data_IF_464362792484
#
_entry.id   IF_464362792484
#
_cell.length_a   1.000
_cell.length_b   1.000
_cell.length_c   1.000
_cell.angle_alpha   90.00
_cell.angle_beta   90.00
_cell.angle_gamma   90.00
#
_symmetry.space_group_name_H-M   'P 1'
#
loop_
_entity.id
_entity.type
_entity.pdbx_description
1 polymer ?
#
# COMPACT_ATOMS: atom_id res chain seq x y z
N UNK A 1 1.31 6.51 -10.12
CA UNK A 1 2.03 5.54 -11.09
C UNK A 1 0.85 5.67 -12.85
N UNK A 2 1.55 6.15 -13.46
CA UNK A 2 0.94 6.51 -14.77
C UNK A 2 0.42 4.85 -15.43
N UNK A 3 -0.63 4.43 -16.25
CA UNK A 3 -0.54 3.25 -16.66
C UNK A 3 -0.11 3.55 -17.82
N UNK A 4 0.45 2.54 -18.53
CA UNK A 4 1.23 2.42 -19.88
C UNK A 4 -0.12 2.33 -20.30
N UNK A 5 -0.15 3.35 -21.85
CA UNK A 5 -1.48 3.39 -23.00
C UNK A 5 -1.33 2.48 -24.11
N UNK A 6 -0.07 2.64 -24.66
CA UNK A 6 0.61 1.69 -25.71
C UNK A 6 0.94 0.33 -24.89
N UNK A 7 0.69 -0.85 -26.34
CA UNK A 7 1.01 -2.18 -25.93
C UNK A 7 2.59 -2.63 -25.58
N UNK A 8 2.52 -3.17 -24.64
CA UNK A 8 4.37 -3.31 -24.59
C UNK A 8 4.91 -3.77 -22.84
N UNK A 9 6.17 -4.27 -22.53
CA UNK A 9 6.05 -4.33 -21.36
C UNK A 9 7.32 -3.40 -20.68
N UNK A 10 7.30 -2.53 -19.94
CA UNK A 10 8.12 -1.73 -19.32
C UNK A 10 8.42 -2.23 -17.74
N UNK A 11 9.90 -2.34 -17.30
CA UNK A 11 10.49 -2.60 -16.38
C UNK A 11 11.55 -1.77 -16.11
N UNK A 12 11.11 -1.14 -14.61
CA UNK A 12 12.75 -0.37 -13.96
C UNK A 12 12.40 -1.01 -13.00
N UNK A 13 14.05 -0.72 -12.33
CA UNK A 13 14.48 -0.83 -11.24
C UNK A 13 15.24 0.24 -10.80
N UNK A 14 15.41 0.68 -9.42
CA UNK A 14 15.60 1.91 -8.66
C UNK A 14 16.51 0.84 -7.50
N UNK A 15 17.85 1.35 -7.63
CA UNK A 15 18.42 0.59 -5.93
C UNK A 15 19.28 1.94 -5.28
N UNK A 16 19.24 2.47 -4.00
CA UNK A 16 20.29 3.07 -3.63
C UNK A 16 20.79 2.67 -2.30
N UNK A 17 21.99 3.60 -1.86
CA UNK A 17 22.86 2.98 -1.09
C UNK A 17 23.46 4.28 -0.39
N UNK A 18 23.38 3.98 1.45
CA UNK A 18 23.50 5.05 1.93
C UNK A 18 24.15 4.90 3.20
N UNK A 19 24.88 6.01 3.99
CA UNK A 19 25.03 5.73 5.13
C UNK A 19 24.10 4.39 6.16
N UNK A 20 24.99 3.92 7.08
CA UNK A 20 24.39 3.24 7.96
C UNK A 20 23.81 1.93 7.76
N UNK A 21 24.24 1.28 6.48
CA UNK A 21 23.81 0.08 6.04
C UNK A 21 21.88 -0.05 5.39
N UNK A 22 22.14 1.61 4.52
CA UNK A 22 20.99 2.14 4.30
C UNK A 22 20.50 1.24 2.82
N UNK A 23 19.67 0.47 2.86
CA UNK A 23 19.03 0.05 1.34
C UNK A 23 17.78 0.43 1.16
N UNK A 24 17.70 0.89 -0.35
CA UNK A 24 16.56 1.13 -0.83
C UNK A 24 16.63 0.41 -2.23
N UNK A 25 15.34 -0.71 -2.21
CA UNK A 25 15.38 -1.02 -3.44
C UNK A 25 13.77 -1.30 -3.91
N UNK A 26 13.77 -1.04 -5.49
CA UNK A 26 12.55 -0.88 -5.97
C UNK A 26 12.56 -1.62 -7.22
N UNK A 27 11.52 -2.52 -7.65
CA UNK A 27 11.51 -3.42 -8.79
C UNK A 27 9.83 -3.12 -9.48
N UNK A 28 9.67 -2.68 -10.84
CA UNK A 28 8.30 -2.40 -11.23
C UNK A 28 8.51 -2.54 -12.91
N UNK A 29 7.61 -3.48 -12.51
CA UNK A 29 7.19 -3.75 -14.33
C UNK A 29 5.65 -3.71 -14.40
N UNK A 30 5.68 -2.98 -15.53
CA UNK A 30 4.29 -2.91 -16.31
C UNK A 30 4.08 -3.02 -17.59
N UNK A 31 2.78 -3.98 -17.83
CA UNK A 31 2.35 -4.75 -19.07
C UNK A 31 0.93 -4.30 -19.43
N UNK A 32 1.34 -3.37 -20.79
CA UNK A 32 -0.18 -3.95 -21.60
C UNK A 32 -0.18 -4.92 -22.55
N UNK A 33 -1.23 -5.42 -23.04
CA UNK A 33 -1.68 -5.97 -24.26
C UNK A 33 -2.85 -6.13 -24.06
N UNK A 34 -3.49 -5.63 -25.46
CA UNK A 34 -4.63 -5.16 -25.84
C UNK A 34 -5.53 -5.06 -24.70
N UNK A 35 -6.76 -5.86 -24.29
CA UNK A 35 -7.36 -5.15 -23.42
C UNK A 35 -6.75 -4.98 -21.99
N UNK A 36 -5.81 -5.83 -21.29
CA UNK A 36 -5.19 -6.55 -20.17
C UNK A 36 -4.18 -5.42 -20.10
N UNK A 37 -4.19 -4.95 -18.75
CA UNK A 37 -2.77 -3.98 -18.80
C UNK A 37 -2.46 -5.13 -16.49
N UNK A 38 -1.32 -4.71 -16.51
CA UNK A 38 -1.07 -4.79 -15.06
C UNK A 38 0.28 -4.28 -14.27
N UNK A 39 0.11 -3.91 -13.47
CA UNK A 39 1.78 -3.27 -13.11
C UNK A 39 1.59 -3.80 -11.34
N UNK A 40 3.30 -4.39 -11.61
CA UNK A 40 3.95 -4.98 -10.32
C UNK A 40 4.87 -4.30 -9.73
N UNK A 41 4.80 -4.00 -8.48
CA UNK A 41 5.85 -3.13 -8.08
C UNK A 41 6.57 -4.12 -6.23
N UNK A 42 7.93 -4.70 -6.27
CA UNK A 42 8.34 -5.05 -5.17
C UNK A 42 9.52 -3.80 -4.68
N UNK A 43 9.24 -3.49 -3.47
CA UNK A 43 10.27 -3.23 -2.75
C UNK A 43 10.97 -3.35 -1.54
N UNK A 44 12.16 -3.13 -0.83
CA UNK A 44 12.65 -3.63 0.69
C UNK A 44 13.23 -2.44 0.52
N UNK A 45 13.33 -2.06 1.73
CA UNK A 45 14.31 -1.10 2.44
C UNK A 45 14.94 -1.65 3.98
N UNK A 46 15.77 -1.36 4.20
CA UNK A 46 16.62 -1.12 5.45
C UNK A 46 17.58 -0.14 5.90
N UNK A 47 17.94 0.09 7.47
CA UNK A 47 18.99 0.62 7.91
C UNK A 47 19.13 -0.06 9.29
N UNK A 48 20.56 -0.03 9.43
CA UNK A 48 20.80 -0.25 10.61
C UNK A 48 20.56 1.06 11.68
N UNK A 49 20.42 2.13 11.20
CA UNK A 49 19.88 3.45 11.93
C UNK A 49 21.41 4.65 12.49
N UNK A 50 21.22 5.34 12.80
CA UNK A 50 22.64 5.96 13.15
C UNK A 50 23.11 5.90 15.02
N UNK A 51 22.19 5.26 15.48
CA UNK A 51 22.54 4.39 16.69
C UNK A 51 21.92 3.16 16.80
N UNK A 52 22.67 2.20 18.13
CA UNK A 52 22.10 1.04 18.50
C UNK A 52 21.11 0.80 18.69
N UNK A 53 20.32 0.01 18.37
CA UNK A 53 19.02 -0.14 18.61
C UNK A 53 17.73 0.60 17.64
N UNK A 54 18.38 1.62 16.59
CA UNK A 54 17.26 1.90 15.58
C UNK A 54 17.42 1.37 14.12
N UNK A 55 17.32 -0.18 14.23
CA UNK A 55 17.13 -0.80 12.59
C UNK A 55 15.60 -0.63 12.45
N UNK A 56 15.31 -0.62 11.32
CA UNK A 56 14.36 -0.72 10.25
C UNK A 56 14.75 -1.42 9.05
N UNK A 57 13.74 -2.38 8.94
CA UNK A 57 13.35 -3.33 7.83
C UNK A 57 12.10 -3.18 6.99
N UNK A 58 11.52 -3.30 5.67
CA UNK A 58 10.33 -3.08 5.06
C UNK A 58 10.13 -3.98 3.73
N UNK A 59 9.27 -4.58 3.83
CA UNK A 59 9.10 -5.33 2.45
C UNK A 59 8.12 -5.08 1.86
N UNK A 60 7.67 -3.97 0.75
CA UNK A 60 6.44 -3.89 -0.11
C UNK A 60 5.70 -4.43 -1.11
N UNK A 61 4.93 -4.71 -0.98
CA UNK A 61 4.34 -5.33 -2.93
C UNK A 61 3.19 -4.73 -2.95
N UNK A 62 2.87 -3.94 -4.60
CA UNK A 62 1.90 -3.97 -5.02
C UNK A 62 1.26 -3.93 -6.25
N UNK A 63 0.49 -4.47 -6.60
CA UNK A 63 -0.29 -5.20 -7.22
C UNK A 63 -1.75 -4.77 -7.76
N UNK A 64 -1.30 -4.19 -9.39
CA UNK A 64 -2.59 -3.66 -10.23
C UNK A 64 -2.74 -4.59 -11.25
N UNK A 65 -3.74 -5.14 -11.55
CA UNK A 65 -4.15 -5.90 -12.90
C UNK A 65 -5.92 -5.14 -13.39
N UNK A 66 -6.24 -4.65 -14.74
CA UNK A 66 -6.85 -4.69 -15.10
C UNK A 66 -7.48 -4.78 -16.38
N UNK A 67 -8.61 -4.48 -16.89
CA UNK A 67 -9.02 -5.66 -17.91
C UNK A 67 -10.21 -4.90 -18.90
N UNK A 68 -10.34 -3.86 -20.29
CA UNK A 68 -10.97 -3.22 -20.33
C UNK A 68 -11.97 -4.56 -21.40
N UNK A 69 -13.34 -4.79 -20.52
CA UNK A 69 -14.43 -5.69 -20.93
C UNK A 69 -14.92 -5.18 -22.38
N UNK A 70 -15.37 -3.89 -22.39
CA UNK A 70 -15.65 -3.31 -23.64
C UNK A 70 -14.91 -1.98 -23.69
N UNK A 71 -15.52 -0.95 -24.80
CA UNK A 71 -15.62 0.73 -24.78
C UNK A 71 -15.44 1.53 -23.69
N UNK A 72 -16.43 0.93 -22.85
CA UNK A 72 -17.38 1.66 -21.69
C UNK A 72 -17.27 0.76 -20.63
N UNK A 73 -16.75 -0.41 -20.43
CA UNK A 73 -16.27 -0.77 -19.33
C UNK A 73 -14.99 -1.46 -19.00
N UNK A 74 -14.82 -1.01 -17.77
CA UNK A 74 -13.18 -1.65 -16.88
C UNK A 74 -13.45 -2.36 -16.04
N UNK A 75 -12.77 -3.71 -15.15
CA UNK A 75 -12.71 -4.33 -14.22
C UNK A 75 -10.97 -3.97 -13.86
N UNK A 76 -10.93 -3.57 -12.48
CA UNK A 76 -9.47 -3.95 -11.80
C UNK A 76 -9.56 -4.39 -10.48
N UNK A 77 -8.51 -5.06 -10.14
CA UNK A 77 -8.40 -5.73 -8.97
C UNK A 77 -6.90 -5.07 -8.57
N UNK A 78 -6.78 -4.56 -7.48
CA UNK A 78 -5.62 -4.00 -6.75
C UNK A 78 -5.15 -4.51 -5.22
N UNK A 79 -4.09 -5.11 -5.08
CA UNK A 79 -2.99 -6.17 -3.90
C UNK A 79 -1.84 -4.76 -3.53
N UNK A 80 -2.13 -4.28 -2.15
CA UNK A 80 -1.10 -3.71 -1.33
C UNK A 80 -1.07 -4.56 -0.19
N UNK A 81 0.21 -4.71 -0.15
CA UNK A 81 1.20 -5.59 1.19
C UNK A 81 2.55 -4.58 1.34
N UNK A 82 2.19 -4.37 3.30
CA UNK A 82 3.59 -4.01 3.31
C UNK A 82 3.51 -5.04 4.93
N UNK A 83 4.76 -5.22 4.73
CA UNK A 83 5.69 -5.88 6.37
C UNK A 83 6.50 -4.66 6.74
N UNK A 84 6.92 -4.41 8.35
CA UNK A 84 8.21 -3.67 8.33
C UNK A 84 8.52 -4.19 9.89
N UNK A 85 9.03 -4.03 10.05
CA UNK A 85 10.38 -4.16 11.31
C UNK A 85 10.50 -3.19 11.94
N UNK A 86 10.62 -2.54 13.08
CA UNK A 86 11.32 -1.49 13.56
C UNK A 86 11.58 -1.13 15.12
N UNK A 87 12.55 -1.12 15.15
CA UNK A 87 12.81 -0.69 16.30
C UNK A 87 13.47 0.80 17.13
N UNK A 88 13.10 1.40 18.28
CA UNK A 88 12.91 2.24 18.71
C UNK A 88 14.05 2.45 19.98
N UNK A 89 15.15 3.21 20.02
CA UNK A 89 15.66 3.34 21.50
C UNK A 89 15.54 4.03 22.77
N UNK A 90 14.82 4.86 22.31
CA UNK A 90 13.66 6.22 22.85
C UNK A 90 15.16 7.30 22.74
N UNK A 91 15.04 8.61 23.43
CA UNK A 91 15.83 9.25 23.33
C UNK A 91 17.74 8.90 24.02
N UNK A 92 18.82 10.06 23.68
CA UNK A 92 20.22 9.77 24.63
C UNK A 92 19.72 9.43 26.39
N UNK A 93 19.06 10.92 26.48
CA UNK A 93 18.29 11.06 27.66
C UNK A 93 17.21 10.39 28.39
N UNK A 94 16.71 9.48 27.35
CA UNK A 94 15.51 8.64 28.14
C UNK A 94 15.80 7.55 27.47
N UNK A 95 16.70 6.38 27.58
CA UNK A 95 16.96 5.29 26.39
C UNK A 95 15.79 3.95 27.12
N UNK A 96 15.34 3.61 25.77
CA UNK A 96 14.24 2.35 25.88
C UNK A 96 14.44 1.16 25.31
N UNK A 97 14.44 -0.03 26.13
CA UNK A 97 15.56 -1.22 25.94
C UNK A 97 14.05 -2.17 24.95
N UNK A 98 14.76 -3.01 24.44
CA UNK A 98 13.47 -4.37 23.90
C UNK A 98 12.59 -3.33 22.96
N UNK A 99 12.50 -2.43 22.71
CA UNK A 99 11.21 -1.46 22.35
C UNK A 99 11.45 -1.92 20.39
N UNK A 100 10.41 -2.91 20.16
CA UNK A 100 10.37 -2.95 18.43
C UNK A 100 9.18 -3.54 18.23
N UNK A 101 9.10 -3.09 16.86
CA UNK A 101 7.86 -3.40 16.26
C UNK A 101 7.21 -4.08 14.96
N UNK A 102 6.76 -4.94 14.34
CA UNK A 102 6.49 -5.90 13.76
C UNK A 102 4.86 -5.03 13.17
N UNK A 103 4.68 -5.26 11.86
CA UNK A 103 4.02 -4.58 11.68
C UNK A 103 3.52 -5.30 9.99
N UNK A 104 2.56 -5.85 9.89
CA UNK A 104 2.07 -6.51 8.61
C UNK A 104 0.52 -5.54 8.27
N UNK A 105 0.77 -4.84 6.93
CA UNK A 105 -0.90 -4.24 6.68
C UNK A 105 -0.75 -4.84 5.30
N UNK A 106 -2.30 -5.01 4.94
CA UNK A 106 -2.57 -5.47 3.85
C UNK A 106 -3.60 -4.81 3.13
N UNK A 107 -3.89 -4.55 1.93
CA UNK A 107 -5.26 -3.41 1.44
C UNK A 107 -5.43 -4.42 -0.11
N UNK A 108 -6.94 -5.21 -0.37
CA UNK A 108 -7.46 -5.49 -2.00
C UNK A 108 -8.34 -4.17 -2.22
N UNK A 109 -8.50 -4.45 -3.65
CA UNK A 109 -9.85 -3.52 -3.71
C UNK A 109 -10.07 -4.68 -5.17
N UNK A 110 -11.55 -4.31 -5.49
CA UNK A 110 -11.91 -4.27 -6.85
C UNK A 110 -13.02 -3.44 -7.00
N UNK A 111 -12.66 -3.29 -8.41
CA UNK A 111 -13.63 -2.16 -8.84
C UNK A 111 -14.25 -2.33 -10.35
N UNK A 112 -15.36 -2.33 -10.67
CA UNK A 112 -15.97 -2.09 -12.09
C UNK A 112 -16.49 -0.70 -12.01
N UNK A 113 -15.77 -0.65 -13.33
CA UNK A 113 -16.00 0.90 -13.62
C UNK A 113 -16.69 0.85 -15.09
N UNK A 114 -17.65 1.95 -14.96
CA UNK A 114 -18.12 2.42 -16.52
C UNK A 114 -17.81 4.03 -17.17
N UNK A 115 -17.90 4.33 -18.16
CA UNK A 115 -17.58 5.33 -18.84
C UNK A 115 -18.29 5.71 -20.74
N UNK A 116 -18.96 6.35 -19.95
CA UNK A 116 -20.10 6.52 -21.18
C UNK A 116 -19.61 8.22 -21.66
N UNK A 117 -20.25 8.46 -22.82
CA UNK A 117 -20.32 10.21 -23.49
C UNK A 117 -20.57 10.76 -22.22
N UNK A 118 -21.81 10.53 -21.57
CA UNK A 118 -22.67 11.41 -21.09
C UNK A 118 -22.91 11.40 -19.46
N UNK A 119 -21.92 9.80 -19.25
CA UNK A 119 -22.23 9.10 -17.89
C UNK A 119 -20.91 8.40 -17.87
N UNK A 120 -20.72 8.12 -16.47
CA UNK A 120 -19.60 7.50 -15.88
C UNK A 120 -19.53 7.39 -14.28
N UNK A 121 -19.50 6.26 -13.75
CA UNK A 121 -19.29 5.42 -12.25
C UNK A 121 -18.49 4.25 -12.09
N UNK A 122 -18.53 4.04 -10.64
CA UNK A 122 -17.68 2.95 -10.41
C UNK A 122 -18.66 2.36 -9.16
N UNK A 123 -18.71 0.93 -9.35
CA UNK A 123 -18.94 0.36 -7.89
C UNK A 123 -17.21 -0.28 -7.69
N UNK A 124 -17.23 -0.30 -6.13
CA UNK A 124 -15.72 -0.49 -5.46
C UNK A 124 -16.30 -1.45 -4.11
N UNK A 125 -15.16 -2.61 -4.32
CA UNK A 125 -15.55 -3.19 -3.06
C UNK A 125 -13.63 -3.29 -2.76
N UNK A 126 -13.56 -3.17 -1.28
CA UNK A 126 -12.22 -2.83 -0.46
C UNK A 126 -12.63 -3.74 0.57
N UNK A 127 -10.93 -4.13 0.93
CA UNK A 127 -11.04 -5.01 2.37
C UNK A 127 -9.24 -4.63 2.73
N UNK A 128 -9.49 -4.00 3.59
CA UNK A 128 -8.03 -4.10 4.80
C UNK A 128 -8.03 -4.70 5.59
N UNK A 129 -6.43 -5.10 6.55
CA UNK A 129 -6.17 -5.88 7.23
C UNK A 129 -5.03 -5.45 7.53
N UNK A 130 -4.56 -5.68 9.00
CA UNK A 130 -3.50 -5.35 9.56
C UNK A 130 -3.43 -6.37 10.76
N UNK A 131 -2.09 -6.54 11.03
CA UNK A 131 -1.19 -7.39 11.95
C UNK A 131 -0.43 -6.73 12.53
N UNK A 132 -0.62 -6.41 14.00
CA UNK A 132 0.63 -5.86 14.60
C UNK A 132 0.89 -6.76 15.97
N UNK A 133 1.89 -6.49 16.20
CA UNK A 133 2.62 -7.17 16.97
C UNK A 133 4.10 -6.10 17.69
N UNK A 134 3.55 -5.48 18.71
CA UNK A 134 4.58 -4.27 19.66
C UNK A 134 4.90 -4.35 20.67
N UNK A 135 6.16 -4.47 20.59
CA UNK A 135 7.04 -4.50 22.25
C UNK A 135 7.33 -3.11 22.44
N UNK A 136 6.67 -2.49 23.50
CA UNK A 136 6.84 -0.95 24.20
C UNK A 136 8.43 -0.82 24.59
N UNK A 137 8.87 -1.78 25.14
CA UNK A 137 10.14 -1.95 25.80
C UNK A 137 9.95 -1.74 26.99
N UNK A 138 11.21 -1.19 27.71
CA UNK A 138 11.71 -0.48 29.42
C UNK A 138 12.27 0.64 29.68
N UNK A 139 12.05 1.28 30.29
CA UNK A 139 13.02 2.34 30.43
C UNK A 139 13.98 2.08 31.44
N UNK A 140 15.40 3.02 31.68
CA UNK A 140 16.46 2.31 32.94
C UNK A 140 15.71 2.68 34.27
N UNK A 141 15.71 1.41 34.89
CA UNK A 141 15.39 1.02 36.80
C UNK A 141 13.83 0.29 36.27
N UNK A 142 13.59 0.10 35.29
CA UNK A 142 11.85 -0.72 35.07
C UNK A 142 12.74 -1.90 34.36
N UNK A 143 11.38 -3.10 35.09
CA UNK A 143 11.42 -4.15 34.78
C UNK A 143 11.04 -4.64 32.94
N UNK A 144 11.23 -5.70 32.28
CA UNK A 144 10.72 -5.89 31.40
C UNK A 144 9.50 -5.90 31.25
N UNK A 145 8.29 -5.60 30.16
CA UNK A 145 7.12 -6.23 30.22
C UNK A 145 6.62 -7.13 29.83
N UNK A 146 5.50 -8.13 30.86
CA UNK A 146 5.37 -9.67 30.94
C UNK A 146 4.74 -9.85 29.79
N UNK A 147 4.19 -9.19 29.01
CA UNK A 147 3.01 -9.07 27.29
C UNK A 147 4.04 -8.54 26.17
N UNK A 148 3.35 -9.04 25.19
CA UNK A 148 3.61 -8.28 24.10
C UNK A 148 2.15 -7.75 23.30
N UNK A 149 1.88 -6.17 23.06
CA UNK A 149 0.69 -6.00 22.54
C UNK A 149 0.22 -6.91 21.03
N UNK A 150 -0.52 -7.51 21.18
CA UNK A 150 -0.87 -8.59 19.41
C UNK A 150 -2.20 -7.73 19.69
N UNK A 151 -1.80 -7.01 18.22
CA UNK A 151 -3.96 -6.05 17.51
C UNK A 151 -3.81 -6.89 16.47
N UNK A 152 -5.45 -7.44 15.97
CA UNK A 152 -5.49 -7.54 14.13
C UNK A 152 -6.68 -6.96 14.40
N UNK A 153 -6.86 -5.85 12.96
CA UNK A 153 -8.02 -5.43 12.24
C UNK A 153 -8.02 -5.87 10.98
N UNK A 154 -9.36 -5.23 10.95
CA UNK A 154 -10.09 -5.82 9.70
C UNK A 154 -10.93 -4.42 9.10
N UNK A 155 -10.97 -4.44 7.83
CA UNK A 155 -11.95 -3.32 7.13
C UNK A 155 -12.31 -3.18 6.32
N UNK A 156 -13.59 -3.34 5.64
CA UNK A 156 -14.40 -3.59 4.44
C UNK A 156 -15.30 -2.72 4.39
N UNK A 157 -15.42 -2.31 2.74
CA UNK A 157 -16.73 -1.82 2.45
C UNK A 157 -16.89 -2.07 1.21
N UNK A 158 -18.30 -1.40 0.44
CA UNK A 158 -18.36 -1.04 -0.98
C UNK A 158 -18.64 0.19 -1.18
N UNK A 159 -18.32 0.83 -2.08
CA UNK A 159 -18.80 2.58 -2.64
C UNK A 159 -19.07 1.87 -4.30
N UNK A 160 -20.34 2.68 -4.47
CA UNK A 160 -20.81 3.54 -5.62
C UNK A 160 -21.22 4.57 -5.59
N UNK A 161 -20.82 5.37 -6.88
CA UNK A 161 -21.21 6.26 -7.42
C UNK A 161 -21.77 6.19 -8.82
N UNK A 162 -22.31 7.05 -9.33
CA UNK A 162 -22.89 7.17 -10.48
C UNK A 162 -22.74 8.70 -10.96
N UNK A 163 -22.01 9.32 -12.15
CA UNK A 163 -22.56 10.71 -12.76
C UNK A 163 -23.33 10.64 -14.05
N UNK A 164 -23.42 12.09 -13.80
CA UNK A 164 -24.32 12.06 -15.70
C UNK A 164 -24.22 13.58 -16.15
N UNK A 165 -24.30 13.74 -17.23
CA UNK A 165 -24.37 15.12 -17.76
C UNK A 165 -25.50 15.21 -18.16
N UNK A 166 -26.66 16.07 -17.84
CA UNK A 166 -28.03 16.07 -18.07
C UNK A 166 -28.29 16.78 -19.05
N UNK A 167 -27.35 18.20 -18.99
CA UNK A 167 -27.27 19.30 -20.05
C UNK A 167 -25.95 19.93 -20.25
N UNK A 168 -25.35 20.82 -21.02
CA UNK A 168 -24.14 21.72 -21.65
C UNK A 168 -24.05 22.14 -19.93
N UNK A 169 -22.82 22.28 -19.41
CA UNK A 169 -22.50 22.82 -18.21
C UNK A 169 -22.97 21.93 -16.79
N UNK A 170 -23.61 21.55 -16.97
CA UNK A 170 -23.98 20.48 -15.67
C UNK A 170 -23.16 18.89 -15.58
N UNK A 171 -23.23 18.76 -14.12
CA UNK A 171 -22.52 17.57 -13.84
C UNK A 171 -23.25 16.95 -12.45
N UNK A 172 -24.06 16.20 -12.81
CA UNK A 172 -24.71 15.30 -11.40
C UNK A 172 -23.77 14.06 -10.83
N UNK A 173 -23.27 14.05 -9.91
CA UNK A 173 -22.96 13.19 -9.11
C UNK A 173 -23.90 12.07 -8.15
N UNK A 174 -24.04 11.35 -7.83
CA UNK A 174 -25.22 10.43 -6.90
C UNK A 174 -23.92 9.24 -6.14
N UNK A 175 -23.50 8.91 -4.61
CA UNK A 175 -23.24 7.78 -4.44
C UNK A 175 -23.84 7.42 -3.12
N UNK A 176 -22.97 6.51 -2.46
CA UNK A 176 -23.33 5.86 -1.28
C UNK A 176 -22.08 4.88 -1.12
N UNK A 177 -21.73 4.95 0.25
CA UNK A 177 -20.23 4.27 0.69
C UNK A 177 -21.08 3.46 2.36
#
# INVERSE_FOLDING_TARGET
>A
TRRQREDGVRTGVRLGYGSYDTWMTEATNQVKKGRFNSIITGSYNRTNGHRPDMEFEQYGGYTRLGYELDHSWNVSADLNLTHFNASNPGTVSTPVFDNDSRITRGMTSFALENRYERTSGALKFFYNWGKHHINDGYGTGEEPLDYRFNSKDRMMGISWYQSASLFSGNRLTAGID
#
